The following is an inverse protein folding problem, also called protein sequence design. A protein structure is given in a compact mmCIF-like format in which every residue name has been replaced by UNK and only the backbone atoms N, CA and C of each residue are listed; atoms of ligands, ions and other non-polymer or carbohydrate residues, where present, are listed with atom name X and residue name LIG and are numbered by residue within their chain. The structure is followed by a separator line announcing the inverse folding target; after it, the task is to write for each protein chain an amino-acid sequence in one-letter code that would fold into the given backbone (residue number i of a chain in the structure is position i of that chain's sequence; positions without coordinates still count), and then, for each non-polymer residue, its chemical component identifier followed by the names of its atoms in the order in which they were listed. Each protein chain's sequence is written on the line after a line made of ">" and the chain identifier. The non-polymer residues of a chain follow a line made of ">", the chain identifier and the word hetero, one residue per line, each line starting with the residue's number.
data_IF_041832101976
#
_entry.id   IF_041832101976
#
_cell.length_a   1.000
_cell.length_b   1.000
_cell.length_c   1.000
_cell.angle_alpha   90.00
_cell.angle_beta   90.00
_cell.angle_gamma   90.00
#
_symmetry.space_group_name_H-M   'P 1'
#
loop_
_entity.id
_entity.type
_entity.pdbx_description
1 polymer ?
#
# COMPACT_ATOMS: atom_id res chain seq x y z
N UNK A 1 3.18 10.02 -28.81
CA UNK A 1 4.27 10.41 -27.61
C UNK A 1 4.96 9.05 -26.82
N UNK A 2 5.83 8.42 -27.21
CA UNK A 2 7.00 7.52 -26.99
C UNK A 2 7.36 7.72 -25.47
N UNK A 3 6.72 6.60 -24.68
CA UNK A 3 6.67 6.44 -23.31
C UNK A 3 6.92 5.35 -23.05
N UNK A 4 8.76 4.77 -23.39
CA UNK A 4 9.30 4.26 -22.89
C UNK A 4 9.00 3.87 -21.65
N UNK A 5 9.15 2.56 -21.34
CA UNK A 5 9.47 2.18 -20.04
C UNK A 5 10.49 2.31 -19.54
N UNK A 6 11.36 3.23 -18.20
CA UNK A 6 12.70 3.38 -17.82
C UNK A 6 13.07 2.16 -18.13
N UNK A 7 14.39 1.92 -19.02
CA UNK A 7 15.25 0.64 -19.23
C UNK A 7 15.84 0.37 -17.31
N UNK A 8 15.48 1.22 -16.84
CA UNK A 8 15.65 0.71 -15.16
C UNK A 8 14.91 -0.14 -14.68
N UNK A 9 14.25 0.02 -15.23
CA UNK A 9 13.06 -0.99 -14.57
C UNK A 9 13.25 -2.98 -15.57
N UNK A 10 13.46 -2.52 -16.44
CA UNK A 10 13.54 -3.76 -17.25
C UNK A 10 15.31 -4.35 -17.00
N UNK A 11 15.65 -3.26 -16.38
CA UNK A 11 17.66 -3.93 -16.25
C UNK A 11 17.16 -4.51 -14.95
N UNK A 12 16.71 -3.62 -13.93
CA UNK A 12 16.19 -4.73 -12.25
C UNK A 12 15.75 -5.43 -12.39
N UNK A 13 15.26 -6.36 -13.43
CA UNK A 13 14.41 -7.81 -13.34
C UNK A 13 15.63 -9.14 -14.01
N UNK A 14 16.73 -8.35 -14.68
CA UNK A 14 17.60 -9.46 -14.99
C UNK A 14 18.95 -9.15 -13.92
N UNK A 15 19.38 -8.45 -12.66
CA UNK A 15 20.28 -8.08 -12.00
C UNK A 15 19.70 -8.73 -10.37
N UNK A 16 18.91 -8.52 -9.91
CA UNK A 16 18.06 -8.95 -8.55
C UNK A 16 18.39 -11.02 -8.39
N UNK A 17 18.90 -11.27 -8.81
CA UNK A 17 19.32 -12.92 -8.66
C UNK A 17 19.56 -13.38 -7.21
N UNK A 18 18.03 -13.33 -6.56
CA UNK A 18 17.93 -14.48 -4.90
C UNK A 18 17.59 -15.31 -5.78
N UNK A 19 17.79 -16.36 -6.13
CA UNK A 19 16.88 -17.39 -6.26
C UNK A 19 16.70 -18.63 -5.29
N UNK A 20 15.38 -18.59 -4.58
CA UNK A 20 15.30 -19.43 -3.70
C UNK A 20 14.22 -20.50 -4.44
N UNK A 21 14.49 -20.86 -5.99
CA UNK A 21 14.16 -21.50 -6.79
C UNK A 21 12.56 -21.33 -7.35
N UNK A 22 11.87 -20.61 -6.52
CA UNK A 22 10.13 -20.18 -6.68
C UNK A 22 9.66 -18.77 -7.01
N UNK A 23 10.64 -17.82 -6.14
CA UNK A 23 10.48 -16.27 -5.98
C UNK A 23 11.25 -15.75 -7.05
N UNK A 24 10.58 -14.98 -7.51
CA UNK A 24 11.05 -13.38 -8.54
C UNK A 24 11.06 -12.35 -8.15
N UNK A 25 12.55 -11.77 -7.62
CA UNK A 25 12.46 -10.30 -7.52
C UNK A 25 12.31 -9.24 -9.12
N UNK A 26 11.03 -8.49 -8.62
CA UNK A 26 10.61 -7.84 -9.95
C UNK A 26 10.95 -6.64 -9.98
N UNK A 27 11.00 -5.42 -8.68
CA UNK A 27 11.51 -4.59 -8.22
C UNK A 27 11.41 -4.43 -7.16
N UNK A 28 12.38 -3.34 -7.17
CA UNK A 28 13.49 -3.44 -6.01
C UNK A 28 13.77 -1.48 -5.73
N UNK A 29 13.03 -0.83 -4.44
CA UNK A 29 13.39 0.32 -4.44
C UNK A 29 14.21 0.57 -3.11
N UNK A 30 14.03 1.56 -2.56
CA UNK A 30 14.50 1.86 -0.97
C UNK A 30 13.43 1.82 -0.59
N UNK A 31 12.28 2.44 -0.95
CA UNK A 31 11.19 2.34 -0.28
C UNK A 31 10.16 1.00 -0.20
N UNK A 32 10.42 -0.01 -1.56
CA UNK A 32 9.26 -1.01 -1.07
C UNK A 32 9.95 -2.32 -2.21
N UNK A 33 9.97 -3.61 -2.00
CA UNK A 33 10.34 -4.13 -3.09
C UNK A 33 8.79 -5.11 -2.96
N UNK A 34 8.67 -6.05 -4.56
CA UNK A 34 8.19 -6.65 -4.71
C UNK A 34 8.71 -8.42 -5.38
N UNK A 35 8.56 -8.91 -4.62
CA UNK A 35 8.38 -10.68 -5.52
C UNK A 35 7.43 -11.20 -5.67
N UNK A 36 7.39 -11.75 -6.79
CA UNK A 36 6.77 -12.94 -7.70
C UNK A 36 6.96 -14.18 -7.12
N UNK A 37 6.12 -15.06 -6.46
CA UNK A 37 6.31 -16.40 -6.27
C UNK A 37 5.70 -17.09 -7.40
N UNK A 38 6.29 -18.08 -7.81
CA UNK A 38 5.81 -18.80 -9.08
C UNK A 38 4.51 -19.68 -8.80
N UNK A 39 4.53 -20.09 -7.88
CA UNK A 39 3.72 -21.82 -7.44
C UNK A 39 2.41 -21.11 -6.89
N UNK A 40 2.59 -19.73 -6.34
CA UNK A 40 1.19 -19.39 -5.60
C UNK A 40 0.79 -18.30 -6.98
N UNK A 41 1.22 -17.99 -7.86
CA UNK A 41 0.53 -16.98 -8.98
C UNK A 41 0.55 -15.59 -8.00
N UNK A 42 1.59 -14.91 -6.77
CA UNK A 42 1.40 -13.94 -5.95
C UNK A 42 2.56 -13.26 -6.08
N UNK A 43 2.34 -11.87 -6.05
CA UNK A 43 3.02 -10.54 -5.99
C UNK A 43 2.86 -10.65 -4.23
N UNK A 44 4.35 -10.64 -3.91
CA UNK A 44 4.51 -10.11 -2.53
C UNK A 44 4.97 -8.28 -2.60
N UNK A 45 4.32 -7.85 -2.20
CA UNK A 45 4.70 -6.17 -2.01
C UNK A 45 4.98 -5.95 -0.79
N UNK A 46 6.26 -5.62 0.01
CA UNK A 46 6.63 -5.30 1.03
C UNK A 46 7.28 -4.08 1.08
N UNK A 47 6.25 -3.30 1.78
CA UNK A 47 6.93 -1.73 2.26
C UNK A 47 8.09 -1.43 2.94
N UNK A 48 8.95 -0.76 3.02
CA UNK A 48 9.86 -0.38 3.49
C UNK A 48 10.14 1.09 3.81
N UNK A 49 9.35 2.05 3.76
CA UNK A 49 9.97 3.53 3.69
C UNK A 49 10.69 3.88 4.79
N UNK A 50 11.27 4.65 4.12
CA UNK A 50 12.30 5.52 5.22
C UNK A 50 12.10 6.76 5.25
N UNK A 51 12.68 7.69 5.84
CA UNK A 51 13.00 7.42 7.02
C UNK A 51 11.96 7.50 8.27
N UNK A 52 10.47 7.52 7.96
CA UNK A 52 9.62 6.39 9.04
C UNK A 52 8.46 5.77 8.26
N UNK A 53 7.87 4.80 8.62
CA UNK A 53 6.63 4.06 8.39
C UNK A 53 5.60 4.26 7.67
N UNK A 54 5.53 5.99 6.88
CA UNK A 54 4.30 6.33 6.37
C UNK A 54 4.21 6.70 4.89
N UNK A 55 3.24 7.02 4.42
CA UNK A 55 3.23 7.06 3.22
C UNK A 55 4.18 8.54 2.98
N UNK A 56 5.24 8.27 2.21
CA UNK A 56 6.23 9.35 1.81
C UNK A 56 6.09 9.62 0.48
N UNK A 57 6.23 10.90 -0.43
CA UNK A 57 6.24 11.20 -1.61
C UNK A 57 7.40 9.86 -2.62
N UNK A 58 8.53 9.05 -1.97
CA UNK A 58 9.16 8.30 -2.65
C UNK A 58 8.14 7.05 -2.52
N UNK A 59 7.73 6.82 -1.71
CA UNK A 59 6.80 5.25 -1.63
C UNK A 59 5.82 5.69 -2.53
N UNK A 60 5.29 6.89 -2.32
CA UNK A 60 3.82 6.51 -3.23
C UNK A 60 4.58 6.65 -4.66
N UNK A 61 5.43 7.47 -5.02
CA UNK A 61 5.85 7.01 -6.38
C UNK A 61 6.18 5.76 -6.97
N UNK A 62 6.92 4.82 -6.37
CA UNK A 62 7.18 3.60 -6.25
C UNK A 62 6.08 2.69 -6.78
N UNK A 63 4.92 3.02 -5.57
CA UNK A 63 3.14 2.42 -5.60
C UNK A 63 2.35 2.89 -6.70
N UNK A 64 3.17 4.12 -7.35
CA UNK A 64 2.41 4.41 -8.57
C UNK A 64 2.76 3.55 -9.42
N UNK A 65 4.20 3.34 -9.85
CA UNK A 65 5.10 2.76 -10.55
C UNK A 65 4.71 1.06 -10.85
N UNK A 66 4.37 0.50 -9.57
CA UNK A 66 3.95 -0.88 -9.65
C UNK A 66 2.74 -0.70 -10.14
N UNK A 67 1.48 -0.08 -9.55
CA UNK A 67 0.19 -0.53 -10.29
C UNK A 67 0.51 0.19 -11.65
N UNK A 68 1.09 0.65 -11.98
CA UNK A 68 0.93 0.96 -13.90
C UNK A 68 1.95 0.17 -14.44
N UNK A 69 2.92 -0.87 -13.87
CA UNK A 69 3.65 -1.82 -14.35
C UNK A 69 2.70 -3.09 -14.42
N UNK A 70 1.21 -3.63 -13.43
CA UNK A 70 0.45 -4.71 -13.22
C UNK A 70 -0.69 -4.30 -14.57
N UNK A 71 -0.85 -2.73 -14.65
CA UNK A 71 -1.98 -2.57 -15.86
C UNK A 71 -1.10 -2.58 -16.90
N UNK A 72 -0.31 -2.28 -17.41
CA UNK A 72 0.55 -2.15 -18.38
C UNK A 72 0.29 -4.01 -19.25
N UNK A 73 1.03 -4.54 -17.83
CA UNK A 73 1.46 -5.91 -18.43
C UNK A 73 0.22 -6.94 -18.22
N UNK A 74 -1.23 -6.92 -18.02
CA UNK A 74 -2.22 -6.50 -17.83
C UNK A 74 -2.27 -8.11 -16.86
N UNK A 75 -1.36 -7.88 -15.81
CA UNK A 75 -0.92 -8.71 -14.94
C UNK A 75 -0.21 -9.94 -15.45
N UNK A 76 0.34 -9.84 -16.11
CA UNK A 76 1.14 -10.91 -16.80
C UNK A 76 2.72 -10.45 -16.34
N UNK A 77 3.26 -11.18 -15.21
CA UNK A 77 4.39 -10.91 -15.27
C UNK A 77 5.74 -11.79 -16.56
N UNK A 78 6.82 -11.46 -16.71
CA UNK A 78 7.56 -12.45 -17.30
C UNK A 78 8.74 -12.56 -16.50
N UNK A 79 8.71 -14.02 -16.04
CA UNK A 79 9.74 -14.79 -15.07
C UNK A 79 10.29 -15.93 -15.91
N UNK A 80 11.40 -16.00 -16.17
CA UNK A 80 12.56 -17.10 -16.64
C UNK A 80 11.86 -17.62 -17.82
N UNK A 81 11.28 -16.13 -18.63
CA UNK A 81 11.22 -16.08 -20.06
C UNK A 81 9.96 -17.43 -20.66
N UNK A 82 8.92 -16.95 -19.59
CA UNK A 82 7.61 -17.37 -19.67
C UNK A 82 6.94 -16.29 -18.92
N UNK A 83 5.45 -15.64 -19.42
CA UNK A 83 4.65 -14.94 -18.93
C UNK A 83 3.68 -15.98 -18.17
N UNK A 84 3.74 -14.83 -16.55
CA UNK A 84 3.04 -15.95 -15.57
C UNK A 84 2.07 -14.74 -14.98
N UNK A 85 0.77 -15.48 -14.50
CA UNK A 85 -0.68 -14.29 -14.33
C UNK A 85 -0.27 -13.98 -13.13
N UNK A 86 -0.87 -13.00 -12.23
CA UNK A 86 -1.19 -12.34 -11.35
C UNK A 86 -2.42 -12.89 -10.52
N UNK A 87 -2.38 -13.53 -9.34
CA UNK A 87 -3.36 -13.59 -9.10
C UNK A 87 -3.79 -13.07 -7.70
N UNK A 88 -2.81 -13.25 -6.86
CA UNK A 88 -3.03 -12.40 -5.85
C UNK A 88 -1.44 -11.18 -5.43
N UNK A 89 -2.65 -10.13 -4.97
CA UNK A 89 -1.47 -8.78 -4.70
C UNK A 89 -1.10 -8.88 -3.00
N UNK A 90 -0.50 -9.86 -2.58
CA UNK A 90 0.03 -9.31 -1.16
C UNK A 90 0.57 -8.12 -0.64
N UNK A 91 0.04 -7.25 0.48
CA UNK A 91 0.45 -6.37 0.73
C UNK A 91 1.20 -6.24 2.07
N UNK A 92 2.19 -6.07 2.50
CA UNK A 92 3.30 -6.52 3.56
C UNK A 92 3.91 -5.33 3.96
N UNK A 93 4.53 -5.93 5.53
CA UNK A 93 5.63 -4.53 5.70
C UNK A 93 7.05 -5.61 6.01
N UNK A 94 7.90 -4.64 5.84
CA UNK A 94 9.27 -5.19 6.16
C UNK A 94 9.93 -4.54 7.25
N UNK A 95 8.83 -3.57 7.84
CA UNK A 95 9.44 -2.49 9.19
C UNK A 95 8.88 -3.49 10.15
N UNK A 96 10.10 -4.07 11.34
CA UNK A 96 9.24 -4.78 12.11
C UNK A 96 8.12 -4.38 13.44
N UNK A 97 7.00 -4.25 13.66
CA UNK A 97 5.95 -4.37 14.25
C UNK A 97 5.54 -3.07 13.47
N UNK A 98 5.77 -2.86 12.67
CA UNK A 98 4.84 -1.62 12.09
C UNK A 98 4.53 -2.17 10.46
N UNK A 99 3.63 -2.10 10.19
CA UNK A 99 2.68 -2.04 9.26
C UNK A 99 2.63 -0.82 8.39
N UNK A 100 2.02 0.12 8.67
CA UNK A 100 2.44 1.35 8.27
C UNK A 100 1.52 2.69 9.01
N UNK A 101 2.06 4.21 9.28
CA UNK A 101 1.84 4.91 10.08
C UNK A 101 0.85 6.08 9.55
N UNK A 102 0.28 5.80 8.01
CA UNK A 102 -0.42 6.37 7.82
C UNK A 102 -0.12 7.83 6.62
N UNK A 103 -0.17 9.14 6.71
CA UNK A 103 0.22 10.06 6.18
C UNK A 103 1.36 10.83 6.67
N UNK A 104 2.46 11.38 6.10
CA UNK A 104 4.09 11.86 6.04
C UNK A 104 3.34 13.09 6.61
N UNK A 105 3.29 13.23 8.03
CA UNK A 105 2.83 14.48 9.13
C UNK A 105 4.15 15.57 8.78
N UNK A 106 5.17 14.86 8.58
CA UNK A 106 6.37 15.80 8.63
C UNK A 106 6.40 16.77 6.80
N UNK A 107 5.75 16.49 6.25
CA UNK A 107 5.37 16.72 4.63
C UNK A 107 4.33 17.73 4.98
N UNK A 108 3.14 17.21 5.09
CA UNK A 108 1.75 17.98 5.83
C UNK A 108 2.79 19.41 6.69
N UNK A 109 3.17 19.44 7.69
CA UNK A 109 3.43 20.39 8.39
C UNK A 109 4.40 21.57 7.42
N UNK A 110 5.51 21.34 6.91
CA UNK A 110 6.14 21.53 6.07
C UNK A 110 5.68 22.53 4.75
N UNK A 111 4.33 21.94 3.97
CA UNK A 111 3.66 22.13 2.92
C UNK A 111 2.72 23.04 3.21
N UNK A 112 2.07 23.15 4.79
CA UNK A 112 1.02 24.18 5.63
C UNK A 112 1.98 25.42 5.65
N UNK A 113 3.25 25.05 6.51
CA UNK A 113 3.86 26.52 6.51
C UNK A 113 4.23 27.09 5.26
N UNK A 114 4.65 26.58 4.36
CA UNK A 114 5.21 27.47 3.15
C UNK A 114 3.67 27.54 2.30
N UNK A 115 2.34 27.42 2.65
CA UNK A 115 0.83 27.55 1.85
C UNK A 115 1.14 27.13 0.59
N UNK A 116 1.70 25.77 0.97
CA UNK A 116 1.95 24.88 -0.34
C UNK A 116 0.30 24.34 -0.64
N UNK A 117 -0.84 24.81 -1.44
CA UNK A 117 -1.78 23.71 -1.20
C UNK A 117 -2.06 23.24 -2.58
N UNK A 118 -1.43 23.33 -3.69
CA UNK A 118 -0.76 22.49 -4.41
C UNK A 118 -0.18 21.15 -4.68
N UNK A 119 1.36 21.32 -3.19
CA UNK A 119 1.96 20.33 -3.02
C UNK A 119 1.19 19.18 -1.99
N UNK A 120 0.09 20.05 -1.45
CA UNK A 120 -0.67 19.06 -0.37
C UNK A 120 -1.68 18.28 -1.45
N UNK A 121 -2.16 18.85 -2.13
CA UNK A 121 -3.23 18.65 -3.19
C UNK A 121 -2.31 16.84 -4.03
N UNK A 122 -1.57 17.34 -4.39
CA UNK A 122 -0.55 16.38 -5.67
C UNK A 122 -0.76 15.25 -4.31
N UNK A 123 0.26 15.51 -3.17
CA UNK A 123 0.30 14.62 -2.43
C UNK A 123 -1.26 13.85 -1.94
N UNK A 124 -1.97 14.45 -1.47
CA UNK A 124 -3.24 13.77 -1.71
C UNK A 124 -3.80 13.04 -2.32
N UNK A 125 -4.00 13.26 -3.69
CA UNK A 125 -4.49 12.39 -4.82
C UNK A 125 -3.47 11.54 -5.06
N UNK A 126 -2.26 11.21 -5.03
CA UNK A 126 -1.48 10.59 -5.03
C UNK A 126 -1.69 8.98 -3.61
N UNK A 127 -2.09 9.32 -2.93
CA UNK A 127 -2.33 8.72 -1.58
C UNK A 127 -3.63 8.21 -1.93
N UNK A 128 -4.57 8.75 -2.52
CA UNK A 128 -5.88 7.98 -2.99
C UNK A 128 -5.81 7.19 -4.20
N UNK A 129 -5.41 7.67 -4.82
CA UNK A 129 -4.63 6.94 -6.40
C UNK A 129 -4.37 5.56 -6.17
N UNK A 130 -3.57 5.61 -5.49
CA UNK A 130 -2.27 4.03 -5.31
C UNK A 130 -3.75 3.38 -4.04
N UNK A 131 -4.34 3.68 -3.25
CA UNK A 131 -5.33 2.80 -2.57
C UNK A 131 -6.52 2.70 -3.50
N UNK A 132 -6.83 3.27 -3.91
CA UNK A 132 -8.08 3.15 -5.07
C UNK A 132 -7.59 1.70 -6.23
N UNK A 133 -6.44 2.10 -6.59
CA UNK A 133 -5.91 1.26 -7.50
C UNK A 133 -5.61 0.15 -6.62
N UNK A 134 -5.24 -0.27 -5.85
CA UNK A 134 -5.28 -1.62 -5.00
C UNK A 134 -6.89 -2.20 -4.90
N UNK A 135 -7.80 -1.40 -4.47
CA UNK A 135 -8.98 -1.56 -3.99
C UNK A 135 -9.82 -2.08 -5.07
N UNK A 136 -9.23 -1.85 -6.24
CA UNK A 136 -9.72 -2.02 -7.57
C UNK A 136 -9.13 -3.30 -8.10
N UNK A 137 -8.44 -4.14 -7.49
CA UNK A 137 -7.49 -5.02 -8.14
C UNK A 137 -6.60 -4.53 -9.11
N UNK A 138 -6.24 -3.25 -9.18
CA UNK A 138 -5.51 -2.85 -10.26
C UNK A 138 -6.12 -2.69 -11.52
N UNK A 139 -7.43 -2.46 -11.60
CA UNK A 139 -8.66 -2.92 -12.67
C UNK A 139 -8.40 -4.47 -13.53
N UNK A 140 -7.87 -5.56 -12.76
CA UNK A 140 -7.43 -6.92 -13.42
C UNK A 140 -8.22 -8.17 -12.13
N UNK A 141 -8.62 -9.30 -12.69
CA UNK A 141 -9.03 -9.64 -11.43
C UNK A 141 -7.96 -10.79 -10.41
N UNK A 142 -7.09 -9.52 -9.91
CA UNK A 142 -6.78 -10.15 -8.66
C UNK A 142 -7.06 -9.61 -7.81
N UNK A 143 -6.77 -10.44 -6.55
CA UNK A 143 -7.78 -10.63 -5.24
C UNK A 143 -5.83 -9.85 -4.46
N UNK A 144 -6.67 -8.60 -3.70
CA UNK A 144 -5.78 -7.89 -3.09
C UNK A 144 -5.54 -8.64 -1.40
N UNK A 145 -4.90 -8.71 -0.85
CA UNK A 145 -4.31 -9.08 0.32
C UNK A 145 -3.69 -8.12 1.12
N UNK A 146 -4.15 -7.89 2.57
CA UNK A 146 -3.37 -7.32 3.79
C UNK A 146 -2.62 -7.97 4.57
N UNK A 147 -1.23 -8.20 4.67
CA UNK A 147 -0.98 -8.90 5.83
C UNK A 147 -0.12 -8.17 6.37
N UNK A 148 -1.30 -7.79 7.91
CA UNK A 148 -0.56 -6.85 8.81
C UNK A 148 0.05 -7.42 10.08
N UNK A 149 1.08 -6.83 10.36
CA UNK A 149 2.09 -7.10 11.70
C UNK A 149 2.24 -5.25 11.83
N UNK A 150 1.66 -5.79 13.43
CA UNK A 150 2.48 -4.39 14.79
C UNK A 150 1.10 -2.87 14.22
N UNK A 151 1.81 -2.12 14.64
CA UNK A 151 1.08 -0.68 13.93
C UNK A 151 0.25 -0.34 12.53
N UNK A 152 -1.06 -0.27 12.61
CA UNK A 152 -1.54 -0.02 11.24
C UNK A 152 -2.18 0.84 11.76
N UNK A 153 -1.74 2.08 10.93
CA UNK A 153 -2.67 3.44 11.48
C UNK A 153 -2.73 4.49 10.46
N UNK A 154 -4.19 5.13 10.72
CA UNK A 154 -4.58 6.31 9.17
C UNK A 154 -4.83 5.62 8.62
N UNK A 155 -4.03 7.09 7.27
CA UNK A 155 -3.65 6.12 6.10
C UNK A 155 -3.27 4.83 6.29
N UNK A 156 -2.28 4.03 6.92
CA UNK A 156 -2.00 2.65 6.84
C UNK A 156 -3.19 1.86 7.09
N UNK A 157 -4.19 2.26 7.93
CA UNK A 157 -5.20 1.17 8.33
C UNK A 157 -5.99 1.07 6.90
N UNK A 158 -6.24 2.69 6.36
CA UNK A 158 -6.80 3.03 4.79
C UNK A 158 -6.25 1.64 4.22
N UNK A 159 -4.82 2.05 3.75
CA UNK A 159 -4.31 1.05 2.97
C UNK A 159 -4.80 -0.67 3.16
N UNK A 160 -4.67 -1.07 4.21
CA UNK A 160 -5.19 -2.86 4.68
C UNK A 160 -6.82 -2.67 4.16
N UNK A 161 -7.15 -1.72 4.56
CA UNK A 161 -9.22 -1.62 4.25
C UNK A 161 -8.92 -1.48 2.93
N UNK A 162 -8.08 -1.42 2.29
CA UNK A 162 -8.16 -1.10 0.42
C UNK A 162 -8.46 -2.57 0.30
N UNK A 163 -7.66 -3.59 0.40
CA UNK A 163 -7.48 -5.09 0.17
C UNK A 163 -9.18 -5.59 0.84
N UNK A 164 -8.90 -6.37 -0.86
CA UNK A 164 -10.29 -7.15 -0.41
C UNK A 164 -10.44 -8.76 0.89
N UNK A 165 -8.86 -8.99 0.99
CA UNK A 165 -8.84 -9.48 2.57
C UNK A 165 -7.76 -8.56 3.24
N UNK A 166 -8.19 -8.88 4.47
CA UNK A 166 -7.24 -8.41 5.82
C UNK A 166 -6.61 -9.61 7.13
N UNK A 167 -5.36 -10.53 6.85
CA UNK A 167 -5.08 -10.68 7.56
C UNK A 167 -3.71 -10.47 8.74
N UNK A 168 -4.54 -10.49 10.18
CA UNK A 168 -3.63 -9.73 10.87
C UNK A 168 -3.19 -10.78 12.06
N UNK A 169 -1.76 -10.13 12.51
CA UNK A 169 -1.34 -10.90 13.89
C UNK A 169 -2.15 -10.36 14.69
N UNK A 170 -2.16 -11.12 15.81
CA UNK A 170 -3.16 -11.04 16.83
C UNK A 170 -2.92 -9.53 17.93
N UNK A 171 -1.36 -9.35 17.82
CA UNK A 171 -0.75 -8.11 18.53
C UNK A 171 -0.87 -7.37 17.63
N UNK A 172 -1.71 -7.09 16.35
CA UNK A 172 -1.32 -5.81 15.75
C UNK A 172 -2.85 -4.93 16.22
N UNK A 173 -2.45 -3.52 15.98
CA UNK A 173 -3.21 -2.21 16.80
C UNK A 173 -3.52 -1.57 15.62
N UNK A 174 -4.93 -1.50 15.34
CA UNK A 174 -5.41 -0.35 14.36
C UNK A 174 -6.27 1.04 14.44
N UNK A 175 -6.12 1.99 13.93
CA UNK A 175 -7.26 2.70 14.38
C UNK A 175 -7.03 4.31 13.56
N UNK A 176 -7.55 4.99 13.47
CA UNK A 176 -7.77 6.43 12.68
C UNK A 176 -7.29 7.08 14.09
N UNK A 177 -6.03 7.69 13.98
CA UNK A 177 -6.06 8.94 15.10
C UNK A 177 -5.79 10.38 15.30
N UNK A 178 -6.47 10.50 13.59
CA UNK A 178 -6.28 11.65 13.03
C UNK A 178 -7.14 13.22 13.44
N UNK A 179 -8.19 12.60 13.76
CA UNK A 179 -8.70 13.40 14.74
C UNK A 179 -8.27 13.94 16.27
N UNK A 180 -7.05 13.63 16.88
CA UNK A 180 -6.43 14.19 17.48
C UNK A 180 -5.30 15.27 17.51
N UNK A 181 -5.33 15.17 15.83
CA UNK A 181 -4.66 16.46 14.98
C UNK A 181 -5.60 17.83 14.45
N UNK A 182 -6.46 17.31 14.64
CA UNK A 182 -7.45 18.35 13.87
C UNK A 182 -7.37 17.88 12.38
N UNK A 183 -7.08 16.40 12.06
CA UNK A 183 -7.66 15.84 10.35
C UNK A 183 -8.77 14.98 10.40
N UNK A 184 -8.60 14.49 9.61
CA UNK A 184 -9.64 13.02 9.28
C UNK A 184 -9.03 11.94 8.57
N UNK A 185 -9.08 10.72 8.06
CA UNK A 185 -8.83 10.07 7.33
C UNK A 185 -9.25 10.42 5.71
N UNK A 186 -8.37 10.55 5.11
CA UNK A 186 -8.40 11.33 3.61
C UNK A 186 -8.04 10.07 2.36
N UNK A 187 -7.84 8.86 2.93
CA UNK A 187 -7.74 8.37 1.73
C UNK A 187 -8.60 7.25 1.63
N UNK A 188 -9.77 7.37 1.96
CA UNK A 188 -10.70 6.27 1.80
C UNK A 188 -11.47 5.60 2.48
N UNK A 189 -11.33 5.64 4.03
CA UNK A 189 -11.72 5.17 5.67
C UNK A 189 -12.56 5.34 5.58
N UNK A 190 -13.74 6.01 5.58
CA UNK A 190 -15.15 6.19 5.71
C UNK A 190 -15.82 4.74 4.54
N UNK A 191 -15.53 5.28 2.96
CA UNK A 191 -15.98 3.98 1.73
C UNK A 191 -15.62 2.29 2.02
N UNK A 192 -14.45 2.02 2.35
CA UNK A 192 -13.83 1.18 2.55
C UNK A 192 -14.68 0.43 4.05
N UNK A 193 -14.74 1.17 5.40
CA UNK A 193 -15.27 0.84 6.46
C UNK A 193 -16.31 0.67 6.24
N UNK A 194 -17.57 1.41 5.61
CA UNK A 194 -19.07 1.37 5.60
C UNK A 194 -19.77 0.16 4.94
N UNK A 195 -18.68 -0.18 4.18
CA UNK A 195 -18.49 -1.23 3.28
C UNK A 195 -18.84 -2.96 3.96
N UNK A 196 -18.27 -2.40 4.86
CA UNK A 196 -17.41 -3.93 5.89
C UNK A 196 -18.52 -3.78 7.45
N UNK A 197 -18.55 -2.88 7.76
CA UNK A 197 -19.28 -2.94 9.52
C UNK A 197 -20.28 -2.52 9.41
N UNK A 198 -20.91 -1.51 8.44
CA UNK A 198 -21.73 -0.89 8.54
C UNK A 198 -21.70 0.92 8.73
N UNK A 199 -22.42 2.04 8.31
CA UNK A 199 -22.59 3.32 8.67
C UNK A 199 -21.86 3.79 10.55
N UNK A 200 -22.58 3.09 11.54
CA UNK A 200 -22.76 3.58 12.61
C UNK A 200 -21.01 3.06 13.11
N UNK A 201 -20.75 2.12 12.91
CA UNK A 201 -19.43 1.45 13.46
C UNK A 201 -18.59 2.24 13.04
N UNK A 202 -18.43 2.88 11.49
CA UNK A 202 -17.54 3.34 10.93
C UNK A 202 -17.66 4.93 11.78
N UNK A 203 -18.52 5.46 11.57
CA UNK A 203 -18.90 6.62 12.16
C UNK A 203 -17.92 7.26 14.01
N UNK A 204 -18.08 5.67 14.50
CA UNK A 204 -17.14 5.28 15.88
C UNK A 204 -15.72 5.31 15.91
N UNK A 205 -15.54 4.47 15.07
CA UNK A 205 -14.21 4.48 14.91
C UNK A 205 -13.29 5.87 14.31
N UNK A 206 -13.54 6.13 13.26
CA UNK A 206 -13.32 7.31 12.70
C UNK A 206 -13.63 8.51 13.71
N UNK A 207 -14.30 9.27 14.67
CA UNK A 207 -14.79 10.19 15.10
C UNK A 207 -14.41 9.53 16.54
N UNK A 208 -14.02 8.50 16.92
CA UNK A 208 -13.16 7.90 18.23
C UNK A 208 -11.86 8.48 18.41
N UNK A 209 -10.93 8.33 17.45
CA UNK A 209 -9.70 8.19 17.32
C UNK A 209 -8.60 7.20 18.50
N UNK A 210 -9.63 5.94 18.72
CA UNK A 210 -9.06 5.23 19.60
C UNK A 210 -8.36 4.33 18.71
N UNK A 211 -7.35 3.66 19.38
CA UNK A 211 -6.75 2.28 18.88
C UNK A 211 -6.95 0.81 19.61
N UNK A 212 -7.40 0.01 18.51
CA UNK A 212 -7.79 -1.01 18.76
C UNK A 212 -6.87 -2.01 18.76
N UNK A 213 -7.39 -3.57 19.43
CA UNK A 213 -6.62 -4.96 18.91
C UNK A 213 -6.58 -5.16 17.54
N UNK A 214 -6.17 -6.40 17.13
CA UNK A 214 -6.33 -7.27 16.05
C UNK A 214 -7.95 -7.92 16.75
N UNK A 215 -8.17 -8.63 17.88
CA UNK A 215 -9.10 -9.30 18.76
C UNK A 215 -9.90 -8.50 18.93
N UNK A 216 -10.39 -6.57 19.00
CA UNK A 216 -11.40 -5.82 19.07
C UNK A 216 -12.27 -5.51 17.36
N UNK A 217 -11.70 -6.22 16.50
CA UNK A 217 -11.39 -5.63 15.35
C UNK A 217 -12.26 -7.19 14.56
N UNK A 218 -12.23 -8.32 15.33
CA UNK A 218 -12.87 -9.30 14.79
C UNK A 218 -14.45 -9.25 15.10
#
# INVERSE_FOLDING_TARGET
>A
MDMTIPHALLQATEKLGYDSGKDVDFFCSEQLSATYNMDQHAVWLRLRPQPRPSFNPELLRDLSSYCRLLSETRGLLKCRGTEQPVEYAILASATPRVFNLGGDLALFMRLIEAGDREGLTRYGRACVDVLYSNYRGHGLPILTVSLVQGECLGGGFEAALSSDVVIAERGSRFGFPEILFNLFPGMGAYSFLERRVGRKLTEELISGGQIHSADDML
#
